data_IF_670450849864
#
_entry.id   IF_670450849864
#
_cell.length_a   1.000
_cell.length_b   1.000
_cell.length_c   1.000
_cell.angle_alpha   90.00
_cell.angle_beta   90.00
_cell.angle_gamma   90.00
#
_symmetry.space_group_name_H-M   'P 1'
#
loop_
_entity.id
_entity.type
_entity.pdbx_description
1 polymer ?
#
# COMPACT_ATOMS: atom_id res chain seq x y z
N UNK A 1 -36.31 22.87 10.23
CA UNK A 1 -36.13 22.92 9.04
C UNK A 1 -34.93 22.94 8.73
N UNK A 2 -34.74 22.13 7.49
CA UNK A 2 -33.71 21.47 7.63
C UNK A 2 -33.22 22.90 6.40
N UNK A 3 -31.74 23.42 6.59
CA UNK A 3 -31.32 24.45 5.49
C UNK A 3 -31.33 23.87 3.99
N UNK A 4 -31.96 24.81 3.43
CA UNK A 4 -31.48 24.32 1.80
C UNK A 4 -29.97 23.82 1.49
N UNK A 5 -29.55 22.73 0.76
CA UNK A 5 -28.43 22.37 0.62
C UNK A 5 -27.80 23.66 0.02
N UNK A 6 -26.26 23.82 0.02
CA UNK A 6 -25.62 24.58 0.13
C UNK A 6 -25.06 24.10 -1.61
N UNK A 7 -25.51 25.39 -2.41
CA UNK A 7 -25.30 25.00 -4.21
C UNK A 7 -24.08 24.70 -4.35
N UNK A 8 -22.57 24.90 -3.53
CA UNK A 8 -21.79 24.19 -4.26
C UNK A 8 -21.26 22.91 -3.78
N UNK A 9 -21.99 22.34 -2.63
CA UNK A 9 -22.08 20.85 -2.24
C UNK A 9 -21.62 20.04 -3.34
N UNK A 10 -22.92 20.39 -4.53
CA UNK A 10 -23.33 19.64 -5.86
C UNK A 10 -21.70 19.88 -6.58
N UNK A 11 -21.40 21.14 -6.74
CA UNK A 11 -20.37 21.45 -7.54
C UNK A 11 -18.86 20.81 -7.06
N UNK A 12 -18.79 20.99 -5.83
CA UNK A 12 -17.91 19.87 -4.96
C UNK A 12 -17.62 17.99 -5.43
N UNK A 13 -19.04 17.98 -5.07
CA UNK A 13 -18.85 16.22 -5.14
C UNK A 13 -18.97 16.25 -6.94
N UNK A 14 -19.57 17.01 -7.84
CA UNK A 14 -19.01 16.81 -9.05
C UNK A 14 -17.99 16.67 -9.32
N UNK A 15 -16.92 17.78 -8.97
CA UNK A 15 -15.50 18.13 -9.25
C UNK A 15 -14.56 17.02 -8.68
N UNK A 16 -14.80 16.70 -7.49
CA UNK A 16 -14.32 15.37 -6.56
C UNK A 16 -14.54 13.96 -7.73
N UNK A 17 -15.91 13.47 -7.83
CA UNK A 17 -15.77 12.35 -8.92
C UNK A 17 -15.43 12.40 -10.41
N UNK A 18 -15.16 13.44 -10.67
CA UNK A 18 -14.47 13.71 -12.28
C UNK A 18 -12.94 13.66 -11.90
N UNK A 19 -12.48 13.52 -10.72
CA UNK A 19 -10.89 14.04 -10.74
C UNK A 19 -10.61 12.61 -10.06
N UNK A 20 -10.79 12.17 -9.06
CA UNK A 20 -10.86 11.43 -8.49
C UNK A 20 -10.65 9.90 -9.44
N UNK A 21 -9.86 9.43 -9.82
CA UNK A 21 -9.95 8.19 -10.37
C UNK A 21 -9.47 7.29 -9.41
N UNK A 22 -9.55 5.78 -9.59
CA UNK A 22 -9.30 5.18 -8.66
C UNK A 22 -8.29 4.73 -7.74
N UNK A 23 -7.12 6.03 -7.67
CA UNK A 23 -5.99 6.01 -7.28
C UNK A 23 -6.10 7.28 -6.05
N UNK A 24 -7.27 7.93 -6.14
CA UNK A 24 -7.12 8.74 -5.27
C UNK A 24 -6.21 10.21 -5.96
N UNK A 25 -6.40 11.79 -4.86
CA UNK A 25 -5.56 12.60 -4.99
C UNK A 25 -4.18 12.37 -5.36
N UNK A 26 -2.94 12.40 -6.12
CA UNK A 26 -1.32 11.99 -5.70
C UNK A 26 -1.12 13.22 -4.41
N UNK A 27 -0.09 13.20 -4.10
CA UNK A 27 0.27 13.96 -2.44
C UNK A 27 -0.52 14.17 -1.36
N UNK A 28 -1.22 13.02 -1.53
CA UNK A 28 -2.50 13.11 -0.03
C UNK A 28 -1.27 12.75 1.32
N UNK A 29 -0.66 12.16 1.71
CA UNK A 29 -0.12 11.88 2.63
C UNK A 29 0.47 13.01 3.24
N UNK A 30 1.28 13.63 1.89
CA UNK A 30 2.01 14.73 3.19
C UNK A 30 1.32 15.94 3.10
N UNK A 31 0.07 16.32 2.44
CA UNK A 31 -0.83 17.36 2.64
C UNK A 31 -1.71 16.93 3.95
N UNK A 32 -2.03 15.88 4.01
CA UNK A 32 -2.64 15.25 5.62
C UNK A 32 -1.98 15.73 6.80
N UNK A 33 -0.63 15.36 6.31
CA UNK A 33 -0.30 15.34 7.99
C UNK A 33 0.32 17.23 7.89
N UNK A 34 0.53 17.93 7.19
CA UNK A 34 0.85 19.67 7.10
C UNK A 34 -0.98 19.64 7.74
N UNK A 35 -2.39 19.32 7.28
CA UNK A 35 -3.18 19.40 7.42
C UNK A 35 -3.67 19.35 9.51
N UNK A 36 -3.03 17.78 9.68
CA UNK A 36 -2.73 17.55 10.89
C UNK A 36 -2.31 18.41 11.96
N UNK A 37 -1.45 19.48 11.74
CA UNK A 37 -0.11 20.40 12.18
C UNK A 37 -0.93 21.55 12.02
N UNK A 38 -2.10 21.68 11.12
CA UNK A 38 -2.61 22.94 11.00
C UNK A 38 -3.36 23.35 12.39
N UNK A 39 -3.90 25.22 12.22
CA UNK A 39 -4.94 25.49 13.35
C UNK A 39 -5.64 24.54 13.65
N UNK A 40 -6.43 25.11 14.83
CA UNK A 40 -7.55 24.32 14.93
C UNK A 40 -9.04 25.19 14.07
N UNK A 41 -8.68 26.32 14.16
CA UNK A 41 -9.68 26.75 13.02
C UNK A 41 -9.12 27.02 11.78
N UNK A 42 -7.97 26.54 11.10
CA UNK A 42 -7.92 26.56 9.88
C UNK A 42 -8.58 25.55 8.88
N UNK A 43 -9.52 25.94 7.69
CA UNK A 43 -9.83 25.57 6.63
C UNK A 43 -8.91 23.94 6.57
N UNK A 44 -8.03 23.98 6.13
CA UNK A 44 -7.41 22.26 6.37
C UNK A 44 -7.62 21.48 7.58
N UNK A 45 -7.56 22.16 8.87
CA UNK A 45 -8.33 20.94 10.08
C UNK A 45 -9.60 20.72 10.16
N UNK A 46 -10.21 22.09 9.97
CA UNK A 46 -11.62 21.78 9.98
C UNK A 46 -12.71 21.09 8.76
N UNK A 47 -12.09 21.28 7.96
CA UNK A 47 -12.27 20.60 6.52
C UNK A 47 -11.58 18.48 7.17
N UNK A 48 -10.68 18.37 7.61
CA UNK A 48 -10.40 17.08 8.45
C UNK A 48 -11.27 16.71 9.36
N UNK A 49 -11.69 17.44 10.17
CA UNK A 49 -12.84 16.84 11.10
C UNK A 49 -14.02 17.06 10.63
N UNK A 50 -14.58 17.66 9.65
CA UNK A 50 -15.33 17.19 8.91
C UNK A 50 -15.89 15.90 8.16
N UNK A 51 -14.82 15.51 7.51
CA UNK A 51 -14.41 13.96 7.08
C UNK A 51 -13.53 13.38 5.96
N UNK A 52 -12.94 12.26 5.60
CA UNK A 52 -12.29 12.42 4.99
C UNK A 52 -12.44 12.41 3.58
N UNK A 53 -13.52 12.56 3.45
CA UNK A 53 -13.92 12.68 1.66
C UNK A 53 -14.03 14.09 1.34
N UNK A 54 -14.56 14.86 2.21
CA UNK A 54 -14.54 16.17 2.56
C UNK A 54 -13.27 16.58 2.22
N UNK A 55 -12.32 16.49 3.42
CA UNK A 55 -10.52 16.89 3.14
C UNK A 55 -10.07 16.27 2.18
N UNK A 56 -10.15 15.60 0.81
CA UNK A 56 -9.72 15.22 -0.21
C UNK A 56 -10.35 15.99 -1.30
N UNK A 57 -11.34 16.33 -0.88
CA UNK A 57 -12.19 16.96 -1.82
C UNK A 57 -11.90 18.44 -2.07
N UNK A 58 -11.36 19.35 -0.61
CA UNK A 58 -10.86 20.36 -0.29
C UNK A 58 -9.41 20.10 -0.96
N UNK A 59 -8.42 19.31 -0.27
CA UNK A 59 -7.40 19.09 -0.72
C UNK A 59 -7.08 19.04 -2.37
N UNK A 60 -7.92 18.35 -3.24
CA UNK A 60 -8.22 18.79 -4.31
C UNK A 60 -8.09 19.63 -5.21
N UNK A 61 -9.45 20.81 -4.50
CA UNK A 61 -8.95 22.39 -5.16
C UNK A 61 -8.24 23.04 -4.95
N UNK A 62 -7.29 22.63 -3.53
CA UNK A 62 -6.80 23.27 -3.56
C UNK A 62 -5.02 23.29 -3.77
N UNK A 63 -5.38 22.29 -4.65
CA UNK A 63 -3.80 21.10 -5.29
C UNK A 63 -3.55 21.53 -6.66
N UNK A 64 -5.17 21.76 -7.16
CA UNK A 64 -5.00 22.53 -9.02
C UNK A 64 -5.06 23.74 -8.88
N UNK A 65 -4.75 24.71 -8.02
CA UNK A 65 -4.38 25.63 -7.68
C UNK A 65 -2.84 26.13 -7.75
N UNK A 66 -2.13 25.11 -8.27
CA UNK A 66 -0.69 25.41 -8.74
C UNK A 66 -0.41 25.21 -10.39
N UNK A 67 -1.74 24.53 -11.08
CA UNK A 67 -1.71 23.89 -12.39
C UNK A 67 -2.21 24.83 -13.13
N UNK A 68 -1.88 25.54 -14.01
CA UNK A 68 -1.89 26.52 -15.03
C UNK A 68 -3.17 26.25 -16.50
N UNK A 69 -3.56 25.01 -15.85
CA UNK A 69 -4.84 24.56 -16.90
C UNK A 69 -6.03 24.56 -16.22
N UNK A 70 -6.89 25.28 -16.58
CA UNK A 70 -8.15 25.76 -15.59
C UNK A 70 -9.44 24.53 -16.81
N UNK A 71 -9.65 24.32 -15.53
CA UNK A 71 -10.89 23.08 -15.85
C UNK A 71 -12.41 24.31 -15.30
N UNK A 72 -13.18 24.01 -16.22
CA UNK A 72 -14.61 24.53 -16.27
C UNK A 72 -15.01 24.34 -14.39
N UNK A 73 -15.56 25.34 -13.65
CA UNK A 73 -16.06 25.20 -12.13
C UNK A 73 -15.08 25.41 -11.44
N UNK A 74 -13.86 24.90 -11.19
CA UNK A 74 -12.68 25.13 -10.05
C UNK A 74 -12.64 26.55 -9.97
N UNK A 75 -12.20 27.52 -10.81
CA UNK A 75 -12.18 28.89 -10.17
C UNK A 75 -13.56 29.23 -9.11
N UNK A 76 -14.52 28.42 -9.60
CA UNK A 76 -15.51 29.47 -8.96
C UNK A 76 -15.91 28.61 -7.20
N UNK A 77 -14.98 27.24 -7.40
CA UNK A 77 -15.04 26.77 -6.15
C UNK A 77 -13.59 27.06 -5.38
N UNK A 78 -12.67 27.37 -5.91
CA UNK A 78 -11.51 28.38 -5.19
C UNK A 78 -11.91 29.80 -5.01
N UNK A 79 -13.03 30.41 -5.43
CA UNK A 79 -13.34 31.57 -5.10
C UNK A 79 -14.57 31.56 -3.67
N UNK A 80 -15.09 30.43 -3.91
CA UNK A 80 -16.01 30.28 -2.83
C UNK A 80 -14.89 29.67 -1.43
N UNK A 81 -13.77 28.83 -1.55
CA UNK A 81 -13.23 28.76 -0.84
C UNK A 81 -12.16 29.83 0.29
N UNK A 82 -11.83 30.82 -1.05
CA UNK A 82 -11.20 31.83 -0.07
C UNK A 82 -11.96 33.33 0.42
N UNK A 83 -12.81 33.19 -0.55
CA UNK A 83 -13.51 34.69 -0.49
C UNK A 83 -15.20 34.33 0.62
N UNK A 84 -15.63 33.18 0.19
CA UNK A 84 -16.82 33.18 1.10
C UNK A 84 -16.88 32.26 2.17
N UNK A 85 -16.47 30.97 2.32
CA UNK A 85 -16.17 30.21 3.46
C UNK A 85 -15.12 31.06 4.31
N UNK A 86 -13.96 31.17 3.85
CA UNK A 86 -13.21 31.71 5.41
C UNK A 86 -13.44 32.59 5.86
N UNK A 87 -14.55 33.57 5.31
CA UNK A 87 -15.08 34.68 6.28
C UNK A 87 -16.28 34.24 6.77
N UNK A 88 -16.88 33.10 6.82
CA UNK A 88 -18.23 32.37 7.75
C UNK A 88 -17.49 32.21 8.83
N UNK A 89 -18.62 32.53 10.47
CA UNK A 89 -18.26 31.71 11.50
C UNK A 89 -17.53 30.06 11.36
N UNK A 90 -16.56 29.60 11.86
CA UNK A 90 -16.25 28.39 12.35
C UNK A 90 -17.10 27.38 12.00
N UNK A 91 -18.54 27.33 12.95
CA UNK A 91 -19.27 26.63 12.98
C UNK A 91 -20.29 26.09 11.52
N UNK A 92 -19.94 27.28 10.44
CA UNK A 92 -20.46 27.32 9.70
C UNK A 92 -19.72 26.76 8.46
N UNK A 93 -18.42 27.28 9.11
CA UNK A 93 -17.56 25.95 7.94
C UNK A 93 -17.49 24.38 8.17
N UNK A 94 -17.57 23.93 9.55
CA UNK A 94 -17.65 22.85 10.23
C UNK A 94 -19.06 22.12 9.82
N UNK A 95 -20.28 22.72 9.48
CA UNK A 95 -21.34 22.81 8.80
C UNK A 95 -21.22 22.33 7.76
N UNK A 96 -20.95 23.06 7.07
CA UNK A 96 -20.32 22.54 5.55
C UNK A 96 -19.59 21.55 5.44
N UNK A 97 -18.58 21.53 5.64
CA UNK A 97 -17.36 20.48 5.97
C UNK A 97 -18.04 19.04 6.09
N UNK A 98 -19.00 18.75 7.31
CA UNK A 98 -19.60 17.77 7.19
C UNK A 98 -20.89 17.49 6.22
N UNK A 99 -21.42 18.10 5.79
CA UNK A 99 -22.61 18.27 4.80
C UNK A 99 -22.01 17.46 3.25
N UNK A 100 -20.83 17.94 3.26
CA UNK A 100 -19.66 18.03 2.37
C UNK A 100 -19.46 16.28 2.03
N UNK A 101 -18.96 15.97 3.12
CA UNK A 101 -18.46 14.43 3.47
C UNK A 101 -20.14 13.13 3.27
N UNK A 102 -21.14 13.69 3.78
CA UNK A 102 -21.86 13.34 3.97
C UNK A 102 -22.60 13.25 2.23
N UNK A 103 -22.56 14.14 1.62
CA UNK A 103 -22.93 14.22 0.07
C UNK A 103 -21.80 13.29 -0.93
N UNK A 104 -20.83 13.39 -0.68
CA UNK A 104 -19.97 12.54 -1.73
C UNK A 104 -20.16 11.09 -0.97
N UNK A 105 -20.14 10.35 0.36
CA UNK A 105 -20.64 9.28 0.59
C UNK A 105 -21.61 9.03 0.00
N UNK A 106 -22.84 9.62 0.01
CA UNK A 106 -23.90 9.06 -0.45
C UNK A 106 -24.17 9.11 -2.56
N UNK A 107 -23.05 10.16 -2.72
CA UNK A 107 -22.60 9.93 -4.67
C UNK A 107 -21.74 8.79 -3.97
N UNK A 108 -20.52 8.32 -3.70
CA UNK A 108 -20.52 6.75 -3.89
C UNK A 108 -20.66 5.25 -3.85
N UNK A 109 -22.43 5.78 -2.49
CA UNK A 109 -23.03 4.49 -2.67
C UNK A 109 -24.06 4.35 -3.94
N UNK A 110 -24.61 5.28 -4.43
CA UNK A 110 -24.98 5.46 -5.34
C UNK A 110 -24.10 4.90 -6.92
N UNK A 111 -23.08 5.24 -6.99
CA UNK A 111 -22.46 4.29 -7.84
C UNK A 111 -21.86 3.22 -7.82
N UNK A 112 -22.11 2.34 -6.66
CA UNK A 112 -21.84 0.99 -6.59
C UNK A 112 -23.62 0.05 -7.02
N UNK A 113 -24.47 0.26 -6.78
CA UNK A 113 -25.77 0.26 -6.97
C UNK A 113 -26.05 0.33 -8.02
N UNK A 114 -25.29 1.02 -9.59
CA UNK A 114 -25.37 1.01 -10.55
C UNK A 114 -24.39 -0.16 -11.56
N UNK A 115 -23.72 -0.41 -11.02
CA UNK A 115 -22.68 -1.03 -11.68
C UNK A 115 -23.19 -2.73 -11.77
N UNK A 116 -24.52 -3.00 -11.00
CA UNK A 116 -24.98 -4.55 -10.92
C UNK A 116 -25.75 -4.42 -11.62
N UNK A 117 -26.80 -3.33 -12.70
CA UNK A 117 -28.04 -3.17 -13.18
C UNK A 117 -27.30 -3.32 -14.66
N UNK A 118 -25.99 -2.61 -15.02
CA UNK A 118 -25.60 -2.46 -16.96
C UNK A 118 -24.39 -3.57 -17.26
N UNK A 119 -25.04 -4.72 -17.77
CA UNK A 119 -23.90 -5.33 -18.63
C UNK A 119 -22.84 -4.43 -19.83
N UNK A 120 -22.07 -4.87 -19.54
CA UNK A 120 -21.25 -4.65 -21.07
C UNK A 120 -21.20 -3.96 -21.81
N UNK A 121 -20.72 -2.80 -21.99
CA UNK A 121 -20.10 -1.87 -22.84
C UNK A 121 -18.36 -2.01 -23.31
N UNK A 122 -18.09 -2.88 -23.86
CA UNK A 122 -16.72 -3.00 -24.32
C UNK A 122 -16.67 -1.05 -25.17
N UNK A 123 -15.96 -0.36 -24.66
CA UNK A 123 -15.03 0.92 -25.75
C UNK A 123 -13.69 0.64 -26.02
N UNK A 124 -13.97 1.21 -27.43
CA UNK A 124 -13.32 0.96 -28.59
C UNK A 124 -11.79 1.12 -28.42
N UNK A 125 -10.39 0.43 -28.86
CA UNK A 125 -9.49 0.36 -29.38
C UNK A 125 -9.60 1.67 -30.13
N UNK A 126 -8.55 2.45 -29.88
CA UNK A 126 -8.26 3.93 -31.07
C UNK A 126 -7.18 3.18 -30.94
N UNK A 127 -6.60 2.73 -32.22
CA UNK A 127 -5.20 2.33 -32.93
C UNK A 127 -4.27 3.31 -32.93
N UNK A 128 -3.39 3.96 -32.69
CA UNK A 128 -2.05 5.10 -33.27
C UNK A 128 -1.30 4.18 -33.68
N UNK A 129 -0.71 4.63 -35.09
CA UNK A 129 0.47 4.24 -35.82
C UNK A 129 1.25 5.39 -35.51
N UNK A 130 2.74 4.90 -36.42
CA UNK A 130 3.85 6.00 -36.78
C UNK A 130 4.23 6.64 -35.60
N UNK A 131 5.58 6.35 -35.66
CA UNK A 131 7.10 6.12 -36.60
C UNK A 131 8.33 6.47 -35.71
N UNK A 132 9.24 5.14 -36.49
CA UNK A 132 10.74 5.23 -35.53
C UNK A 132 11.67 6.51 -36.23
N UNK A 133 12.30 6.71 -35.91
CA UNK A 133 14.02 6.67 -35.94
C UNK A 133 14.73 7.80 -34.78
N UNK A 134 16.07 7.35 -34.71
CA UNK A 134 16.75 7.96 -34.07
C UNK A 134 17.55 7.49 -33.23
N UNK A 135 18.79 6.95 -33.16
CA UNK A 135 20.01 6.90 -32.39
C UNK A 135 20.91 7.56 -31.97
N UNK A 136 21.45 7.85 -30.94
CA UNK A 136 22.70 7.91 -29.92
C UNK A 136 23.15 9.33 -30.37
N UNK A 137 24.33 10.05 -29.66
CA UNK A 137 24.68 9.92 -28.51
C UNK A 137 25.68 11.08 -27.63
N UNK A 138 25.80 10.94 -26.48
CA UNK A 138 27.09 11.78 -26.16
C UNK A 138 26.60 13.72 -25.22
N UNK A 139 27.03 13.33 -24.12
CA UNK A 139 28.34 13.39 -23.13
C UNK A 139 28.32 13.57 -21.85
N UNK A 140 29.56 12.83 -20.89
CA UNK A 140 29.85 12.97 -20.05
C UNK A 140 30.32 14.67 -19.47
N UNK A 141 30.31 14.67 -18.59
CA UNK A 141 31.18 15.19 -17.46
C UNK A 141 31.21 15.94 -15.92
N UNK A 142 31.45 16.61 -14.94
CA UNK A 142 31.10 16.65 -14.00
C UNK A 142 31.32 18.03 -12.94
N UNK A 143 30.89 18.16 -11.59
CA UNK A 143 31.36 19.13 -10.84
C UNK A 143 30.61 18.80 -9.40
N UNK A 144 31.64 18.62 -8.32
CA UNK A 144 31.55 18.80 -7.11
C UNK A 144 30.85 19.96 -6.46
N UNK A 145 30.05 20.12 -5.29
CA UNK A 145 30.93 20.51 -4.03
C UNK A 145 30.05 20.05 -3.24
N UNK A 146 30.35 20.05 -1.76
CA UNK A 146 29.90 19.90 -0.71
C UNK A 146 29.58 21.73 -0.31
N UNK A 147 28.40 21.44 1.09
CA UNK A 147 28.53 22.38 2.15
C UNK A 147 27.61 21.28 3.01
N UNK A 148 28.06 21.39 3.99
CA UNK A 148 27.56 20.73 5.38
C UNK A 148 26.97 22.09 6.20
N UNK A 149 25.58 21.44 6.69
CA UNK A 149 25.26 22.33 7.95
C UNK A 149 24.20 21.65 8.72
N UNK A 150 24.90 21.27 9.48
CA UNK A 150 24.19 20.14 11.08
C UNK A 150 23.45 21.15 11.98
N UNK A 151 22.05 21.23 12.17
CA UNK A 151 21.87 21.70 13.64
C UNK A 151 20.91 20.73 14.23
N UNK A 152 21.45 20.24 15.29
CA UNK A 152 20.89 19.36 16.37
C UNK A 152 20.12 20.76 16.50
N UNK A 153 18.88 20.15 17.58
CA UNK A 153 18.48 20.22 18.88
C UNK A 153 16.79 19.92 19.14
N UNK A 154 17.08 19.16 20.14
CA UNK A 154 16.01 18.28 20.84
C UNK A 154 14.65 18.68 21.53
N UNK A 155 13.63 17.99 22.13
CA UNK A 155 12.62 18.00 23.10
C UNK A 155 11.63 18.67 22.30
N UNK A 156 10.06 18.56 22.94
CA UNK A 156 10.00 17.05 23.62
C UNK A 156 8.27 17.33 23.66
N UNK A 157 7.78 16.16 23.18
CA UNK A 157 6.12 15.35 23.77
C UNK A 157 5.32 16.32 23.56
N UNK A 158 4.32 15.40 22.33
CA UNK A 158 3.24 15.26 21.99
C UNK A 158 2.61 14.68 21.14
N UNK A 159 3.63 13.99 21.01
CA UNK A 159 3.63 13.50 19.17
C UNK A 159 3.00 11.65 19.28
N UNK A 160 1.66 11.41 19.52
CA UNK A 160 1.46 10.01 19.63
C UNK A 160 0.39 9.45 18.60
N UNK A 161 0.52 9.87 17.67
CA UNK A 161 0.07 8.75 16.73
C UNK A 161 1.18 8.43 16.21
N UNK A 162 2.21 7.11 16.76
CA UNK A 162 3.40 6.96 16.93
C UNK A 162 3.81 6.61 15.10
N UNK A 163 4.54 7.30 14.74
CA UNK A 163 5.75 6.48 13.11
C UNK A 163 6.31 5.21 13.50
N UNK A 164 5.58 4.01 14.05
CA UNK A 164 5.98 2.94 14.10
C UNK A 164 6.60 2.26 13.42
N UNK A 165 7.86 2.83 12.73
CA UNK A 165 9.05 2.27 12.05
C UNK A 165 9.50 1.00 12.56
N UNK A 166 10.03 0.40 11.97
CA UNK A 166 10.38 -1.22 12.40
C UNK A 166 9.99 -2.32 12.02
N UNK A 167 10.44 -2.98 13.24
CA UNK A 167 10.68 -4.85 12.77
C UNK A 167 8.88 -5.01 13.81
N UNK A 168 7.75 -5.40 13.77
CA UNK A 168 6.48 -5.76 14.19
C UNK A 168 7.03 -7.26 14.01
N UNK A 169 6.91 -8.30 15.39
CA UNK A 169 6.38 -9.47 15.33
C UNK A 169 5.61 -10.19 16.49
N UNK A 170 5.60 -11.57 16.28
CA UNK A 170 4.74 -12.49 17.89
C UNK A 170 3.33 -12.47 17.27
N UNK A 171 2.71 -12.61 15.42
CA UNK A 171 1.40 -12.85 15.14
C UNK A 171 0.59 -14.01 16.11
N UNK A 172 -0.46 -13.49 16.42
CA UNK A 172 -1.62 -14.04 17.32
C UNK A 172 -2.00 -15.76 16.42
N UNK A 173 -2.03 -16.84 16.32
CA UNK A 173 -2.36 -17.71 16.20
C UNK A 173 -3.84 -17.53 15.87
N UNK A 174 -4.21 -17.06 16.59
CA UNK A 174 -5.91 -17.03 17.05
C UNK A 174 -6.39 -16.41 15.92
N UNK A 175 -5.74 -14.56 15.96
CA UNK A 175 -6.08 -13.91 14.57
C UNK A 175 -5.66 -14.30 13.30
N UNK A 176 -4.17 -15.09 13.43
CA UNK A 176 -4.25 -15.93 11.82
C UNK A 176 -4.77 -16.58 11.25
N UNK A 177 -5.30 -17.85 12.44
CA UNK A 177 -6.20 -18.65 11.37
C UNK A 177 -7.68 -18.19 10.49
N UNK A 178 -8.38 -17.52 10.65
CA UNK A 178 -9.45 -16.82 10.03
C UNK A 178 -8.68 -16.07 8.75
N UNK A 179 -7.76 -15.80 8.44
CA UNK A 179 -6.88 -14.54 8.06
C UNK A 179 -6.11 -15.41 6.77
N UNK A 180 -5.51 -16.72 6.21
CA UNK A 180 -5.39 -17.49 5.60
C UNK A 180 -5.89 -18.98 4.95
N UNK A 181 -6.12 -19.09 4.03
CA UNK A 181 -6.40 -20.31 3.72
C UNK A 181 -5.99 -21.41 4.82
N UNK A 182 -6.55 -22.30 5.20
CA UNK A 182 -6.96 -23.57 5.78
C UNK A 182 -5.12 -24.32 5.58
N UNK A 183 -5.39 -24.83 4.58
CA UNK A 183 -3.95 -25.45 4.17
C UNK A 183 -2.89 -24.63 4.12
N UNK A 184 -2.51 -23.41 4.22
CA UNK A 184 -1.60 -22.28 4.27
C UNK A 184 -1.58 -22.14 5.54
N UNK A 185 -2.59 -21.60 6.85
CA UNK A 185 -2.59 -21.33 8.04
C UNK A 185 -1.69 -22.68 8.87
N UNK A 186 -1.98 -23.95 7.81
CA UNK A 186 -1.27 -24.94 8.96
C UNK A 186 -0.17 -25.13 8.47
N UNK A 187 0.58 -24.54 6.75
CA UNK A 187 1.93 -24.53 6.89
C UNK A 187 3.09 -23.31 7.14
N UNK A 188 2.55 -22.22 8.28
CA UNK A 188 2.98 -21.24 9.12
C UNK A 188 3.83 -21.78 9.88
N UNK A 189 5.11 -21.58 10.48
CA UNK A 189 5.83 -22.00 11.15
C UNK A 189 5.30 -21.14 12.72
N UNK A 190 5.03 -22.40 13.43
CA UNK A 190 4.79 -21.86 14.91
C UNK A 190 6.48 -21.46 15.46
N UNK A 191 6.52 -20.51 16.47
CA UNK A 191 7.25 -19.96 17.16
C UNK A 191 6.91 -19.39 18.64
N UNK A 192 8.23 -19.94 19.18
CA UNK A 192 8.08 -19.51 20.59
C UNK A 192 7.49 -17.64 20.89
N UNK A 193 6.75 -17.39 21.66
CA UNK A 193 6.40 -16.05 21.72
C UNK A 193 7.76 -14.96 22.42
N UNK A 194 8.23 -14.00 22.16
CA UNK A 194 9.25 -13.50 22.30
C UNK A 194 8.89 -12.95 24.29
N UNK A 195 7.57 -12.55 24.28
CA UNK A 195 7.74 -12.04 25.84
C UNK A 195 6.98 -12.93 26.69
N UNK A 196 6.37 -14.02 26.21
CA UNK A 196 5.20 -14.63 26.74
C UNK A 196 5.75 -16.14 26.95
N UNK A 197 6.80 -17.41 27.57
CA UNK A 197 7.48 -18.37 27.86
C UNK A 197 6.05 -19.30 27.36
N UNK A 198 6.45 -20.08 26.78
CA UNK A 198 5.32 -21.19 26.87
C UNK A 198 4.21 -20.73 25.70
N UNK A 199 4.17 -19.31 25.49
CA UNK A 199 3.34 -19.77 24.01
C UNK A 199 3.33 -19.63 23.23
N UNK A 200 3.09 -20.33 22.01
CA UNK A 200 3.04 -20.34 20.11
C UNK A 200 2.69 -19.15 19.82
N UNK A 201 3.55 -18.39 19.09
CA UNK A 201 2.86 -17.64 18.14
C UNK A 201 3.28 -17.91 16.65
N UNK A 202 2.69 -17.36 15.40
CA UNK A 202 2.56 -17.86 14.21
C UNK A 202 4.12 -16.46 14.02
N UNK A 203 5.09 -17.35 12.84
CA UNK A 203 6.14 -17.11 12.72
C UNK A 203 5.90 -15.84 11.69
N UNK A 204 5.56 -14.47 11.68
CA UNK A 204 4.67 -14.13 10.67
C UNK A 204 5.50 -12.48 11.40
N UNK A 205 6.67 -11.69 10.22
CA UNK A 205 6.78 -10.43 10.55
C UNK A 205 6.49 -9.69 9.32
N UNK A 206 6.37 -8.51 10.09
CA UNK A 206 6.39 -7.18 9.33
C UNK A 206 7.52 -6.34 9.47
N UNK A 207 7.92 -5.74 8.54
CA UNK A 207 9.10 -5.26 8.26
C UNK A 207 7.92 -3.35 7.83
N UNK A 208 8.24 -2.67 8.36
CA UNK A 208 7.52 -0.91 7.69
C UNK A 208 9.19 -0.60 7.38
N UNK A 209 9.26 -0.67 6.47
CA UNK A 209 10.62 -0.28 5.78
C UNK A 209 10.31 1.47 5.38
N UNK A 210 11.66 2.15 5.34
CA UNK A 210 11.68 3.79 5.02
C UNK A 210 12.60 4.40 3.69
N UNK A 211 12.17 5.27 3.49
CA UNK A 211 12.82 5.68 2.04
C UNK A 211 12.38 4.88 0.97
N UNK A 212 13.60 4.65 -0.13
CA UNK A 212 13.46 4.23 -1.70
C UNK A 212 12.74 2.72 -1.76
N UNK A 213 13.19 2.21 -1.05
CA UNK A 213 12.68 0.53 -0.49
C UNK A 213 11.35 0.32 -0.42
N UNK A 214 10.60 1.04 0.52
CA UNK A 214 8.72 1.65 0.85
C UNK A 214 8.35 2.68 -0.62
N UNK A 215 8.89 2.79 -1.26
CA UNK A 215 8.52 4.01 -2.16
C UNK A 215 8.50 2.73 -3.75
N UNK A 216 9.23 1.71 -3.49
CA UNK A 216 9.42 0.74 -5.11
C UNK A 216 8.80 0.05 -4.79
N UNK A 217 8.52 -0.87 -3.20
CA UNK A 217 7.95 -1.95 -3.21
C UNK A 217 7.18 -1.94 -1.94
N UNK A 218 6.99 -1.01 -1.10
CA UNK A 218 5.85 -1.36 0.10
C UNK A 218 5.88 -1.07 1.23
N UNK A 219 5.55 -1.80 2.35
CA UNK A 219 5.97 -2.69 3.43
C UNK A 219 6.54 -4.22 3.33
N UNK A 220 7.17 -4.57 3.48
CA UNK A 220 7.24 -6.22 3.58
C UNK A 220 7.23 -7.24 4.69
N UNK A 221 6.10 -8.32 4.15
CA UNK A 221 5.80 -9.45 5.07
C UNK A 221 6.45 -10.39 5.03
N UNK A 222 7.14 -10.93 6.03
CA UNK A 222 7.94 -12.35 5.97
C UNK A 222 7.11 -13.34 6.99
N UNK A 223 6.79 -14.47 6.04
CA UNK A 223 5.92 -15.93 6.75
C UNK A 223 7.04 -16.66 6.76
N UNK A 224 7.19 -17.23 8.12
CA UNK A 224 8.02 -18.62 7.99
C UNK A 224 7.21 -19.74 7.61
N UNK A 225 8.09 -21.11 7.01
CA UNK A 225 7.30 -21.55 6.24
C UNK A 225 7.80 -23.35 6.93
N UNK A 226 7.11 -24.00 7.36
CA UNK A 226 7.27 -25.33 8.07
C UNK A 226 8.30 -26.12 7.25
N UNK A 227 9.14 -26.99 7.22
CA UNK A 227 10.15 -27.62 6.41
C UNK A 227 9.68 -28.74 4.89
N UNK A 228 9.13 -29.23 5.54
CA UNK A 228 8.11 -30.02 5.21
C UNK A 228 7.34 -29.45 3.63
N UNK A 229 6.95 -27.60 3.70
CA UNK A 229 5.68 -27.75 2.89
C UNK A 229 6.98 -26.84 1.71
N UNK A 230 8.06 -26.54 1.86
CA UNK A 230 8.97 -25.93 1.24
C UNK A 230 8.62 -26.28 -0.31
N UNK A 231 8.63 -27.45 -0.77
CA UNK A 231 9.00 -28.07 -1.51
C UNK A 231 7.62 -27.79 -2.52
N UNK A 232 6.25 -27.77 -1.66
CA UNK A 232 4.83 -27.04 -2.44
C UNK A 232 5.08 -26.28 -2.41
N UNK A 233 5.31 -25.02 -1.73
CA UNK A 233 5.54 -23.64 -2.35
C UNK A 233 6.31 -23.41 -3.62
N UNK A 234 7.68 -23.79 -3.92
CA UNK A 234 8.47 -23.23 -4.51
C UNK A 234 7.85 -23.95 -5.96
N UNK A 235 7.45 -25.48 -5.74
CA UNK A 235 7.04 -25.63 -7.33
C UNK A 235 5.36 -24.80 -7.72
N UNK A 236 4.57 -24.58 -6.65
CA UNK A 236 3.31 -23.68 -6.78
C UNK A 236 3.67 -22.46 -6.92
N UNK A 237 4.54 -22.02 -6.58
CA UNK A 237 4.72 -19.90 -6.67
C UNK A 237 5.90 -19.58 -8.07
N UNK A 238 6.68 -20.72 -8.39
CA UNK A 238 8.10 -20.49 -8.97
C UNK A 238 8.44 -21.84 -10.11
N UNK A 239 7.52 -22.46 -10.09
CA UNK A 239 7.75 -24.36 -11.11
C UNK A 239 8.77 -24.53 -10.60
N UNK A 240 9.26 -24.13 -10.20
CA UNK A 240 10.69 -25.24 -9.35
C UNK A 240 10.82 -26.28 -8.54
N UNK A 241 11.56 -27.42 -8.97
CA UNK A 241 11.38 -28.65 -7.68
C UNK A 241 12.55 -28.44 -6.51
N UNK A 242 12.26 -28.78 -5.76
CA UNK A 242 13.26 -29.20 -4.43
C UNK A 242 12.90 -30.31 -3.94
N UNK A 243 14.45 -30.96 -4.35
CA UNK A 243 15.11 -32.55 -3.52
C UNK A 243 15.57 -32.01 -2.43
N UNK A 244 15.87 -33.34 -1.64
CA UNK A 244 16.20 -33.12 -0.41
C UNK A 244 17.55 -34.67 -0.67
N UNK A 245 18.55 -34.00 -0.12
CA UNK A 245 18.96 -35.13 -0.23
C UNK A 245 20.77 -35.04 0.70
N UNK A 246 20.85 -35.90 1.70
CA UNK A 246 21.81 -35.23 2.59
C UNK A 246 21.94 -34.48 3.17
N UNK A 247 20.27 -34.37 3.67
CA UNK A 247 19.86 -33.23 4.83
C UNK A 247 20.02 -31.98 4.05
N UNK A 248 20.44 -32.03 3.08
CA UNK A 248 20.36 -30.59 1.98
C UNK A 248 19.75 -30.51 1.06
N UNK A 249 19.14 -29.27 0.85
CA UNK A 249 18.31 -29.22 -0.31
C UNK A 249 18.83 -28.35 -1.77
N UNK A 250 18.39 -28.74 -2.52
CA UNK A 250 18.60 -28.53 -4.06
C UNK A 250 17.43 -28.35 -5.00
N UNK A 251 18.00 -27.14 -5.54
CA UNK A 251 16.59 -27.00 -6.45
C UNK A 251 17.63 -27.62 -8.11
N UNK A 252 16.30 -28.28 -8.51
CA UNK A 252 16.61 -29.02 -9.45
C UNK A 252 15.82 -28.60 -10.85
N UNK A 253 16.86 -28.24 -11.98
CA UNK A 253 16.60 -28.17 -12.94
C UNK A 253 16.05 -29.06 -13.84
N UNK A 254 14.93 -28.66 -15.23
CA UNK A 254 14.69 -29.51 -16.21
C UNK A 254 15.55 -30.51 -16.71
N UNK A 255 16.96 -29.85 -17.27
CA UNK A 255 18.15 -30.59 -17.15
C UNK A 255 18.87 -31.74 -16.74
N UNK A 256 18.73 -31.39 -15.41
CA UNK A 256 19.59 -32.56 -14.71
C UNK A 256 20.29 -32.28 -13.01
N UNK A 257 20.44 -30.68 -13.79
CA UNK A 257 21.80 -29.60 -12.86
C UNK A 257 21.00 -29.44 -11.74
N UNK A 258 21.50 -28.89 -10.62
CA UNK A 258 21.28 -28.51 -9.18
C UNK A 258 21.74 -27.41 -8.79
N UNK A 259 21.20 -26.33 -8.08
CA UNK A 259 21.81 -25.65 -7.35
C UNK A 259 21.31 -25.78 -5.57
N UNK A 260 22.76 -25.63 -5.24
CA UNK A 260 22.54 -25.61 -3.91
C UNK A 260 22.28 -24.36 -3.03
N UNK A 261 21.75 -24.32 -2.36
CA UNK A 261 21.67 -22.59 -1.49
C UNK A 261 23.09 -22.87 -0.62
N UNK A 262 23.33 -21.33 -0.17
CA UNK A 262 24.73 -21.52 0.48
C UNK A 262 24.41 -20.27 0.74
N UNK A 263 24.01 -19.42 1.86
CA UNK A 263 23.04 -20.47 3.02
C UNK A 263 22.18 -21.04 2.66
N UNK A 264 21.90 -19.73 2.01
CA UNK A 264 20.28 -20.01 1.22
C UNK A 264 19.83 -19.28 0.06
N UNK A 265 18.76 -19.55 -0.76
CA UNK A 265 18.38 -19.16 -2.01
C UNK A 265 16.92 -18.36 -2.30
N UNK A 266 17.52 -17.37 -2.84
CA UNK A 266 15.81 -16.57 -2.76
C UNK A 266 15.06 -17.01 -4.39
N UNK A 267 14.21 -17.38 -4.35
CA UNK A 267 13.34 -17.69 -5.58
C UNK A 267 12.05 -16.43 -5.75
N UNK A 268 12.30 -15.74 -6.91
CA UNK A 268 11.41 -14.81 -7.67
C UNK A 268 10.57 -14.70 -8.85
N UNK A 269 10.75 -14.31 -9.13
CA UNK A 269 9.52 -14.16 -10.20
C UNK A 269 7.96 -15.17 -9.95
N UNK A 270 7.74 -14.84 -9.26
CA UNK A 270 6.47 -15.57 -8.85
C UNK A 270 4.99 -16.19 -9.63
N UNK A 271 4.28 -16.94 -9.90
CA UNK A 271 3.19 -17.05 -10.59
C UNK A 271 1.86 -15.74 -10.14
N UNK A 272 1.72 -14.84 -10.64
CA UNK A 272 0.58 -13.83 -10.04
C UNK A 272 -0.52 -14.72 -9.14
N UNK A 273 -1.09 -15.48 -10.30
CA UNK A 273 -2.45 -16.02 -10.85
C UNK A 273 -2.61 -16.74 -9.39
N UNK A 274 -1.04 -17.55 -8.60
CA UNK A 274 -0.91 -18.38 -8.10
C UNK A 274 -1.17 -17.96 -5.95
N UNK A 275 -0.81 -16.61 -6.29
CA UNK A 275 -0.72 -15.84 -5.28
C UNK A 275 -2.18 -15.55 -3.84
N UNK A 276 -3.44 -15.78 -4.91
CA UNK A 276 -4.48 -15.70 -3.99
C UNK A 276 -5.31 -17.12 -3.56
N UNK A 277 -4.77 -18.07 -4.64
CA UNK A 277 -5.23 -19.83 -3.96
C UNK A 277 -4.08 -19.80 -3.17
N UNK A 278 -3.21 -19.39 -3.04
CA UNK A 278 -2.10 -20.27 -1.35
C UNK A 278 -2.00 -19.36 -0.81
N UNK A 279 -1.74 -17.92 -0.52
CA UNK A 279 -1.88 -17.21 0.46
C UNK A 279 -3.12 -16.41 0.57
N UNK A 280 -3.87 -16.08 0.11
CA UNK A 280 -5.68 -15.98 0.08
C UNK A 280 -6.06 -14.61 -0.64
N UNK A 281 -6.99 -14.43 -0.53
CA UNK A 281 -7.72 -12.93 -1.17
C UNK A 281 -7.54 -11.56 -0.26
N UNK A 282 -7.09 -11.99 1.48
CA UNK A 282 -6.76 -10.86 1.99
C UNK A 282 -5.30 -10.46 1.61
N UNK A 283 -4.14 -11.74 1.46
CA UNK A 283 -2.78 -11.29 1.26
C UNK A 283 -2.59 -10.72 -0.25
N UNK A 284 -3.63 -11.79 -1.38
CA UNK A 284 -3.55 -10.75 -2.65
C UNK A 284 -3.98 -9.19 -2.73
N UNK A 285 -4.76 -8.59 -2.38
CA UNK A 285 -5.59 -7.58 -1.70
C UNK A 285 -4.47 -6.60 -1.74
N UNK A 286 -4.28 -6.99 -0.44
CA UNK A 286 -2.18 -6.41 0.16
C UNK A 286 -1.70 -5.94 -0.83
N UNK A 287 -0.84 -7.67 -1.24
CA UNK A 287 -0.39 -7.44 -2.27
C UNK A 287 -0.80 -6.16 -3.80
N UNK A 288 -1.86 -6.44 -4.29
CA UNK A 288 -2.34 -5.56 -5.56
C UNK A 288 -2.29 -4.35 -5.04
N UNK A 289 -1.91 -3.93 -3.85
CA UNK A 289 -1.88 -2.47 -3.26
C UNK A 289 -0.33 -2.50 -2.99
N UNK A 290 0.54 -2.72 -3.15
CA UNK A 290 1.86 -2.14 -3.54
C UNK A 290 2.43 -1.42 -4.58
N UNK A 291 3.24 -1.04 -4.15
CA UNK A 291 3.93 -0.18 -5.56
C UNK A 291 4.85 -0.84 -6.58
N UNK A 292 5.21 -2.13 -5.94
CA UNK A 292 5.87 -3.36 -6.84
C UNK A 292 4.66 -3.87 -8.01
N UNK A 293 3.78 -4.36 -7.19
CA UNK A 293 2.30 -4.71 -8.44
C UNK A 293 1.88 -3.84 -9.48
N UNK A 294 1.64 -2.41 -9.00
CA UNK A 294 1.69 -1.69 -9.76
C UNK A 294 2.47 -1.48 -10.88
N UNK A 295 3.77 -0.61 -10.94
CA UNK A 295 4.93 -0.88 -11.69
C UNK A 295 5.02 -1.96 -12.77
N UNK A 296 4.21 -3.83 -12.02
CA UNK A 296 5.05 -4.79 -12.87
C UNK A 296 3.62 -4.85 -13.82
N UNK A 297 1.78 -4.14 -13.16
CA UNK A 297 1.77 -4.49 -14.29
C UNK A 297 1.28 -3.23 -14.90
N UNK A 298 2.29 -1.93 -14.96
CA UNK A 298 2.50 -1.26 -16.33
C UNK A 298 3.53 -1.23 -17.19
N UNK A 299 4.43 -2.78 -16.92
CA UNK A 299 5.49 -3.58 -17.21
C UNK A 299 4.93 -4.31 -18.26
N UNK A 300 3.65 -4.42 -17.86
CA UNK A 300 2.81 -5.87 -18.56
C UNK A 300 3.77 -6.86 -18.27
N UNK A 301 4.59 -7.35 -17.18
CA UNK A 301 4.41 -8.62 -16.53
C UNK A 301 3.84 -9.67 -15.89
N UNK A 302 3.69 -10.84 -16.75
CA UNK A 302 3.29 -12.06 -16.04
C UNK A 302 3.16 -12.46 -15.17
N UNK A 303 4.73 -12.50 -14.31
CA UNK A 303 5.12 -12.92 -13.12
C UNK A 303 5.40 -12.17 -12.03
N UNK A 304 5.70 -12.04 -10.95
CA UNK A 304 6.23 -10.82 -10.25
C UNK A 304 7.57 -11.20 -9.47
N UNK A 305 8.16 -10.18 -8.93
CA UNK A 305 9.35 -9.89 -8.04
C UNK A 305 8.78 -9.75 -6.38
N UNK A 306 7.30 -8.99 -6.33
CA UNK A 306 6.98 -8.63 -5.12
C UNK A 306 6.32 -9.79 -4.27
N UNK A 307 6.46 -11.64 -5.03
CA UNK A 307 6.61 -12.22 -3.80
C UNK A 307 7.72 -13.15 -4.07
N UNK A 308 7.97 -13.75 -2.89
CA UNK A 308 9.37 -14.59 -3.39
C UNK A 308 9.64 -15.80 -2.09
N UNK A 309 10.30 -16.49 -2.70
CA UNK A 309 10.54 -17.86 -1.44
C UNK A 309 12.00 -18.19 -1.01
N UNK A 310 11.92 -18.10 -0.49
CA UNK A 310 13.31 -17.95 0.59
C UNK A 310 13.45 -19.63 0.87
N UNK A 311 14.56 -20.62 0.46
CA UNK A 311 15.17 -22.34 0.76
C UNK A 311 16.46 -21.90 1.04
N UNK A 312 16.74 -22.40 2.52
CA UNK A 312 17.89 -22.74 3.22
C UNK A 312 17.88 -23.72 2.61
N UNK A 313 19.41 -23.84 2.92
CA UNK A 313 20.08 -25.18 2.62
C UNK A 313 19.90 -26.29 3.08
N UNK A 314 19.91 -26.54 4.55
CA UNK A 314 19.37 -27.12 5.73
C UNK A 314 17.93 -28.01 5.65
N UNK A 315 18.11 -28.90 5.47
CA UNK A 315 16.60 -29.45 5.24
C UNK A 315 15.88 -29.44 6.54
N UNK A 316 16.50 -29.65 7.61
CA UNK A 316 15.99 -29.01 9.01
C UNK A 316 15.37 -27.56 9.62
N UNK A 317 16.13 -26.39 8.63
CA UNK A 317 15.57 -24.96 8.60
C UNK A 317 14.41 -25.29 7.77
N UNK A 318 13.93 -24.02 8.53
CA UNK A 318 12.42 -23.52 7.94
C UNK A 318 12.46 -22.94 6.73
N UNK A 319 11.60 -22.34 5.86
CA UNK A 319 11.56 -21.61 4.90
C UNK A 319 10.84 -20.08 5.25
N UNK A 320 11.13 -19.06 4.12
CA UNK A 320 10.22 -17.73 4.40
C UNK A 320 9.29 -17.73 2.92
N UNK A 321 8.40 -17.53 3.19
CA UNK A 321 7.71 -16.49 2.61
C UNK A 321 7.74 -14.94 2.60
N UNK A 322 8.29 -14.41 1.24
CA UNK A 322 7.95 -12.33 1.71
C UNK A 322 7.53 -12.33 0.48
N UNK A 323 6.35 -11.06 1.04
CA UNK A 323 5.07 -10.87 0.25
C UNK A 323 5.55 -8.99 0.93
N UNK A 324 5.34 -8.25 -0.62
CA UNK A 324 5.65 -6.80 -0.42
C UNK A 324 4.05 -6.38 -0.90
N UNK A 325 3.63 -5.46 0.55
CA UNK A 325 2.60 -5.03 0.63
C UNK A 325 2.19 -3.08 0.69
N UNK A 326 1.27 -3.02 0.05
CA UNK A 326 0.46 -1.34 0.20
C UNK A 326 0.42 -1.03 1.68
N UNK A 327 1.20 0.10 1.84
CA UNK A 327 1.16 0.46 3.86
C UNK A 327 -0.16 0.59 4.07
N UNK A 328 -1.41 0.98 3.98
CA UNK A 328 -2.42 1.25 4.59
C UNK A 328 -2.76 -0.72 5.04
N UNK A 329 -2.64 -1.41 3.78
CA UNK A 329 -3.20 -2.90 4.48
C UNK A 329 -1.72 -3.46 5.67
N UNK A 330 -0.81 -2.92 5.44
CA UNK A 330 0.45 -3.21 6.05
C UNK A 330 0.15 -3.27 7.50
N UNK A 331 -0.46 -1.98 7.82
CA UNK A 331 -1.06 -1.32 9.01
C UNK A 331 -2.20 -1.82 9.71
N UNK A 332 -3.10 -2.33 8.84
CA UNK A 332 -4.17 -3.29 9.08
C UNK A 332 -4.03 -4.89 9.21
N UNK A 333 -3.18 -5.17 8.80
CA UNK A 333 -2.94 -6.28 8.39
C UNK A 333 -1.90 -6.57 10.32
N UNK A 334 -0.91 -5.48 10.84
CA UNK A 334 -0.28 -5.49 11.83
C UNK A 334 -1.25 -5.59 13.31
N UNK A 335 -2.36 -4.83 13.00
CA UNK A 335 -3.62 -4.50 13.92
C UNK A 335 -4.24 -5.70 13.88
N UNK A 336 -4.86 -6.13 12.94
CA UNK A 336 -5.42 -7.55 12.96
C UNK A 336 -4.86 -8.62 13.61
N UNK A 337 -3.84 -9.22 12.85
CA UNK A 337 -2.80 -10.31 13.52
C UNK A 337 -2.16 -9.92 14.67
N UNK A 338 -2.40 -9.07 14.89
CA UNK A 338 -1.68 -8.00 16.62
C UNK A 338 -0.27 -8.26 16.95
N UNK A 339 0.18 -8.17 15.90
CA UNK A 339 1.51 -8.20 15.66
C UNK A 339 1.99 -6.85 16.39
N UNK A 340 3.18 -6.77 17.15
CA UNK A 340 4.09 -6.06 18.23
C UNK A 340 5.35 -5.58 17.85
N UNK A 341 5.39 -4.25 18.22
CA UNK A 341 7.06 -3.83 17.45
C UNK A 341 7.83 -4.49 18.31
N UNK A 342 8.70 -5.33 17.83
CA UNK A 342 10.01 -6.19 18.51
C UNK A 342 10.70 -5.85 19.67
N UNK A 343 10.92 -6.09 20.65
CA UNK A 343 12.13 -5.49 21.47
C UNK A 343 13.10 -5.43 20.41
N UNK A 344 13.32 -4.27 20.05
CA UNK A 344 14.79 -4.38 19.50
C UNK A 344 16.09 -4.63 20.40
N UNK A 345 17.11 -5.33 19.56
CA UNK A 345 18.03 -5.28 20.18
C UNK A 345 19.12 -4.83 20.33
#
# INVERSE_FOLDING_TARGET
MEDPPNPYISSFVQYYSRRVGPRGPYGVTNALQKAYSADADSLDRIFLQGGDLAWRAYFLVNKDSVSEHGHEGLGELKRFLAELLSTQPVEDQRAFAKQLDAALRSAQQQSADKDESNGVKKCAKRRRTTIENGILPSNVTPNDASTDSANRESSSQRDSMIRQDGVHVDASLQAAKPFFPDDFFHAIQRIPHSREPGTLVADITLFVQEGQTRDNFGCRMEIGIVKEKIPYYARKLCGVEVEVKDGARYVRYPNGSKIEPDPSLKLRACQRDMIPVLLGHEIDAGFSASPIYKREVEEVRDDTDGVLITIPRREKECGKITVFLGDCCAFEFKNRLGLQLSPTN
#
